data_IF_565626929460
#
_entry.id   IF_565626929460
#
_cell.length_a   1.000
_cell.length_b   1.000
_cell.length_c   1.000
_cell.angle_alpha   90.00
_cell.angle_beta   90.00
_cell.angle_gamma   90.00
#
_symmetry.space_group_name_H-M   'P 1'
#
loop_
_entity.id
_entity.type
_entity.pdbx_description
1 polymer ?
#
# COMPACT_ATOMS: atom_id res chain seq x y z
N UNK A 1 25.09 2.20 -10.82
CA UNK A 1 23.41 2.57 -9.92
C UNK A 1 22.64 2.37 -11.46
N UNK A 2 21.15 2.42 -11.36
CA UNK A 2 20.12 2.01 -12.30
C UNK A 2 19.90 3.35 -12.96
N UNK A 3 19.63 4.67 -12.32
CA UNK A 3 19.67 6.12 -12.81
C UNK A 3 18.14 5.94 -12.09
N UNK A 4 17.46 4.89 -11.46
CA UNK A 4 16.02 5.76 -11.48
C UNK A 4 16.27 5.88 -9.63
N UNK A 5 15.81 6.95 -9.75
CA UNK A 5 15.55 8.12 -8.29
C UNK A 5 13.76 7.64 -7.78
N UNK A 6 13.02 7.16 -8.54
CA UNK A 6 11.57 6.89 -7.52
C UNK A 6 11.25 5.74 -8.32
N UNK A 7 10.80 4.65 -7.50
CA UNK A 7 9.57 3.37 -7.46
C UNK A 7 8.36 3.31 -6.61
N UNK A 8 7.77 2.89 -7.77
CA UNK A 8 6.23 2.60 -7.64
C UNK A 8 5.75 1.94 -6.40
N UNK A 9 6.58 0.90 -5.34
CA UNK A 9 5.84 0.16 -4.73
C UNK A 9 6.19 0.69 -3.03
N UNK A 10 5.66 0.46 -1.67
CA UNK A 10 4.98 -0.41 -1.83
C UNK A 10 3.52 -0.35 -2.20
N UNK A 11 2.89 -1.60 -2.47
CA UNK A 11 1.48 -1.71 -2.34
C UNK A 11 0.93 -2.15 -0.86
N UNK A 12 0.28 -1.25 -0.17
CA UNK A 12 -0.32 -1.85 0.87
C UNK A 12 -1.83 -1.71 0.83
N UNK A 13 -2.30 -2.13 -0.14
CA UNK A 13 -4.06 -2.48 -0.18
C UNK A 13 -4.34 -3.06 0.83
N UNK A 14 -4.98 -2.98 1.66
CA UNK A 14 -5.71 -4.01 2.68
C UNK A 14 -6.93 -4.89 1.58
N UNK A 15 -7.23 -6.03 1.62
CA UNK A 15 -7.82 -6.91 0.20
C UNK A 15 -8.29 -7.78 1.03
N UNK A 16 -9.74 -7.90 1.34
CA UNK A 16 -10.28 -9.63 1.90
C UNK A 16 -10.72 -10.61 1.03
N UNK A 17 -11.05 -9.91 -0.11
CA UNK A 17 -11.19 -10.56 -0.99
C UNK A 17 -10.32 -11.28 -2.77
N UNK A 18 -10.42 -12.53 -2.28
CA UNK A 18 -9.45 -12.85 -3.07
C UNK A 18 -9.68 -13.18 -4.51
N UNK A 19 -10.60 -12.72 -5.20
CA UNK A 19 -10.81 -13.07 -6.33
C UNK A 19 -10.49 -11.46 -7.10
N UNK A 20 -10.27 -10.33 -6.30
CA UNK A 20 -9.16 -9.65 -6.39
C UNK A 20 -8.15 -9.48 -7.15
N UNK A 21 -7.84 -8.94 -8.85
CA UNK A 21 -6.66 -9.70 -9.04
C UNK A 21 -5.27 -9.20 -8.81
N UNK A 22 -5.44 -8.01 -8.30
CA UNK A 22 -4.03 -7.31 -7.34
C UNK A 22 -4.08 -8.00 -6.10
N UNK A 23 -4.57 -9.01 -5.56
CA UNK A 23 -4.18 -8.96 -4.13
C UNK A 23 -3.29 -9.60 -4.16
N UNK A 24 -2.40 -10.78 -4.78
CA UNK A 24 -0.88 -10.78 -4.52
C UNK A 24 0.33 -10.06 -4.30
N UNK A 25 -0.21 -8.44 -4.83
CA UNK A 25 0.83 -7.27 -5.09
C UNK A 25 0.79 -7.00 -3.13
N UNK A 26 -0.12 -6.90 -1.98
CA UNK A 26 -0.22 -6.41 -1.18
C UNK A 26 0.13 -7.44 -0.10
N UNK A 27 0.06 -7.06 1.38
CA UNK A 27 0.51 -7.95 2.57
C UNK A 27 -1.10 -8.80 3.11
N UNK A 28 -1.77 -8.74 2.23
CA UNK A 28 -2.76 -9.58 2.74
C UNK A 28 -4.12 -8.53 3.87
N UNK A 29 -5.16 -8.90 4.23
CA UNK A 29 -6.26 -8.26 5.04
C UNK A 29 -6.06 -7.60 6.20
N UNK A 30 -4.84 -8.23 6.97
CA UNK A 30 -4.94 -7.06 8.14
C UNK A 30 -4.33 -5.99 8.23
N UNK A 31 -4.77 -5.01 8.49
CA UNK A 31 -4.20 -3.24 8.30
C UNK A 31 -2.89 -3.37 9.21
N UNK A 32 -3.10 -3.88 10.25
CA UNK A 32 -1.66 -4.41 11.02
C UNK A 32 -0.65 -4.47 10.11
N UNK A 33 -0.47 -5.63 9.36
CA UNK A 33 0.63 -6.38 8.58
C UNK A 33 0.26 -5.19 7.66
N UNK A 34 0.25 -5.23 7.02
CA UNK A 34 0.35 -4.07 5.75
C UNK A 34 0.74 -2.92 6.40
N UNK A 35 1.01 -2.34 7.34
CA UNK A 35 1.70 -0.92 8.14
C UNK A 35 3.39 -1.39 8.58
N UNK A 36 2.92 -2.59 9.05
CA UNK A 36 4.71 -2.90 9.46
C UNK A 36 5.45 -3.27 8.23
N UNK A 37 4.98 -3.98 6.93
CA UNK A 37 5.63 -4.22 6.43
C UNK A 37 5.69 -3.38 4.99
N UNK A 38 4.69 -2.42 4.69
CA UNK A 38 5.02 -1.01 4.51
C UNK A 38 6.10 0.04 4.41
N UNK A 39 6.14 0.31 6.31
CA UNK A 39 7.24 0.90 6.75
C UNK A 39 8.49 0.06 6.30
N UNK A 40 8.54 -0.70 6.54
CA UNK A 40 10.16 -1.96 6.39
C UNK A 40 10.21 -1.81 4.73
N UNK A 41 9.18 -1.68 3.91
CA UNK A 41 9.86 -1.51 2.58
C UNK A 41 10.17 0.08 2.21
N UNK A 42 9.41 0.97 2.78
CA UNK A 42 9.50 2.36 2.87
C UNK A 42 10.78 2.52 2.77
N UNK A 43 11.20 2.49 4.50
CA UNK A 43 12.58 2.29 4.98
C UNK A 43 13.77 1.47 3.95
N UNK A 44 13.30 0.24 3.43
CA UNK A 44 14.44 -0.48 2.83
C UNK A 44 14.70 0.22 1.24
N UNK A 45 13.42 0.95 0.91
CA UNK A 45 13.79 1.75 -0.49
C UNK A 45 14.72 3.25 -0.42
N UNK A 46 13.94 3.92 0.79
CA UNK A 46 14.72 5.42 1.07
C UNK A 46 15.71 5.26 1.97
N UNK A 47 15.47 4.32 3.08
CA UNK A 47 16.87 4.00 3.86
C UNK A 47 16.72 5.59 5.04
N UNK A 48 17.57 6.16 5.51
CA UNK A 48 17.65 7.53 6.47
C UNK A 48 18.10 8.93 5.74
N UNK A 49 18.49 9.26 4.73
CA UNK A 49 18.77 10.07 3.68
C UNK A 49 19.14 9.36 2.27
N UNK A 50 18.15 10.29 1.63
CA UNK A 50 17.72 10.46 0.21
C UNK A 50 18.76 11.05 -1.03
N UNK A 51 19.41 12.62 -0.21
CA UNK A 51 20.30 13.00 -0.52
C UNK A 51 21.58 12.73 -0.89
N UNK A 52 22.20 11.43 -0.61
CA UNK A 52 23.28 10.82 -0.71
C UNK A 52 23.38 9.82 -2.24
N UNK A 53 21.81 10.14 -3.37
CA UNK A 53 21.44 8.86 -4.43
C UNK A 53 22.17 7.93 -4.34
N UNK A 54 21.71 7.17 -3.07
CA UNK A 54 22.07 5.59 -3.27
C UNK A 54 21.18 5.02 -2.83
N UNK A 55 19.92 5.44 -3.07
CA UNK A 55 18.65 5.21 -2.12
C UNK A 55 17.11 5.64 -3.47
N UNK A 56 16.37 5.22 -3.03
CA UNK A 56 15.21 5.42 -4.26
C UNK A 56 13.79 5.92 -3.08
N UNK A 57 13.09 6.81 -4.08
CA UNK A 57 11.99 7.98 -3.54
C UNK A 57 10.91 6.41 -3.46
N UNK A 58 10.15 6.16 -2.58
CA UNK A 58 8.97 4.97 -2.53
C UNK A 58 7.97 5.79 -2.95
N UNK A 59 6.70 4.62 -3.39
CA UNK A 59 5.19 5.35 -3.44
C UNK A 59 4.58 4.53 -2.43
N UNK A 60 4.23 4.75 -1.16
CA UNK A 60 2.75 4.29 -1.02
C UNK A 60 1.67 4.34 -1.67
N UNK A 61 1.12 3.01 -1.63
CA UNK A 61 -0.03 3.21 -2.75
C UNK A 61 -0.97 2.09 -1.92
N UNK A 62 -2.47 1.83 -2.76
CA UNK A 62 -2.98 2.78 -3.26
C UNK A 62 -4.04 3.78 -1.98
N UNK A 63 -3.94 5.09 -1.84
CA UNK A 63 -4.58 6.16 -1.66
C UNK A 63 -6.02 5.96 -2.10
N UNK A 64 -7.20 5.14 -1.37
CA UNK A 64 -7.16 4.55 -0.40
C UNK A 64 -8.47 3.96 -0.34
N UNK A 65 -8.85 2.28 -0.09
CA UNK A 65 -9.66 1.79 0.23
C UNK A 65 -9.66 0.96 -1.59
N UNK A 66 -8.81 1.10 -2.47
CA UNK A 66 -8.56 -0.09 -3.50
C UNK A 66 -9.01 -1.10 -3.60
N UNK A 67 -8.52 -1.82 -2.52
CA UNK A 67 -8.39 -3.53 -1.95
C UNK A 67 -9.83 -3.97 -1.26
N UNK A 68 -10.77 -2.53 -1.41
CA UNK A 68 -12.31 -3.03 -1.10
C UNK A 68 -13.28 -3.32 -2.00
N UNK A 69 -12.70 -3.09 -3.27
CA UNK A 69 -13.45 -3.20 -4.57
C UNK A 69 -14.72 -4.19 -4.65
N UNK A 70 -16.18 -3.59 -5.09
CA UNK A 70 -16.93 -4.99 -4.88
C UNK A 70 -17.15 -5.47 -5.51
N UNK A 71 -17.14 -7.24 -4.94
CA UNK A 71 -17.19 -8.52 -5.59
C UNK A 71 -15.20 -8.69 -5.90
N UNK A 72 -14.58 -7.97 -5.57
CA UNK A 72 -12.99 -7.77 -6.31
C UNK A 72 -12.40 -7.14 -7.27
N UNK A 73 -13.77 -6.94 -7.97
CA UNK A 73 -13.92 -6.45 -9.08
C UNK A 73 -12.74 -5.10 -9.71
N UNK A 74 -11.75 -4.92 -10.45
CA UNK A 74 -11.47 -3.75 -10.57
C UNK A 74 -12.00 -2.21 -11.00
N UNK A 75 -11.48 -1.47 -10.20
CA UNK A 75 -12.03 0.11 -11.22
C UNK A 75 -13.49 0.16 -11.04
N UNK A 76 -14.36 -0.68 -9.96
CA UNK A 76 -15.62 -0.80 -9.39
C UNK A 76 -15.73 0.10 -8.08
N UNK A 77 -16.78 0.82 -7.61
CA UNK A 77 -16.97 1.28 -6.50
C UNK A 77 -16.68 0.21 -5.82
N UNK A 78 -16.56 1.53 -4.24
CA UNK A 78 -15.97 0.80 -2.96
C UNK A 78 -16.68 1.70 -2.06
N UNK A 79 -17.83 0.54 -1.17
CA UNK A 79 -18.39 0.84 -0.17
C UNK A 79 -17.86 0.79 1.49
N UNK A 80 -17.18 1.89 1.84
CA UNK A 80 -16.96 2.23 3.20
C UNK A 80 -17.43 2.99 4.18
N UNK A 81 -17.90 2.40 5.10
CA UNK A 81 -18.45 3.12 6.15
C UNK A 81 -17.24 4.33 6.74
N UNK A 82 -17.34 5.78 7.29
CA UNK A 82 -15.81 6.94 7.56
C UNK A 82 -15.58 5.93 8.62
N UNK A 83 -16.22 5.04 9.78
CA UNK A 83 -15.53 4.29 10.85
C UNK A 83 -15.07 3.27 10.25
N UNK A 84 -15.05 2.88 9.57
CA UNK A 84 -14.24 1.39 8.80
C UNK A 84 -12.77 1.77 8.09
N UNK A 85 -12.94 3.19 7.35
CA UNK A 85 -12.13 3.90 6.26
C UNK A 85 -11.02 4.33 7.55
N UNK A 86 -11.12 4.87 8.85
CA UNK A 86 -10.35 5.32 9.60
C UNK A 86 -9.88 4.20 10.61
N UNK A 87 -10.59 2.89 10.71
CA UNK A 87 -9.72 1.87 11.69
C UNK A 87 -9.12 1.18 10.70
N UNK A 88 -9.22 0.87 9.44
CA UNK A 88 -8.92 -0.43 8.68
C UNK A 88 -8.11 0.39 7.66
N UNK A 89 -9.09 1.02 6.85
CA UNK A 89 -8.11 1.81 5.64
C UNK A 89 -6.96 2.84 5.53
N UNK A 90 -6.94 3.81 6.83
CA UNK A 90 -6.29 4.46 6.87
C UNK A 90 -5.15 4.39 7.59
N UNK A 91 -4.69 3.19 8.28
CA UNK A 91 -4.04 3.13 9.67
C UNK A 91 -2.55 2.74 9.34
N UNK A 92 -1.79 2.40 7.75
CA UNK A 92 -0.91 2.70 7.16
C UNK A 92 -0.44 3.91 6.62
N UNK A 93 -1.48 4.68 6.88
CA UNK A 93 -1.05 6.31 6.39
C UNK A 93 -1.03 7.60 6.90
N UNK A 94 -1.18 6.84 8.41
CA UNK A 94 -1.07 7.64 9.73
C UNK A 94 0.56 7.36 10.37
#
# INVERSE_FOLDING_TARGET
>A
MSGVDWTFPPTTDVASDGRWGRVSEGYGEDPYTNAAFGVASVKGYQGDDLSNGKKVAACLKHYVGYGASEGGRDYVFTEISRQTLWDTYMLHYR
#
